data_IF_234780835535
#
_entry.id   IF_234780835535
#
_cell.length_a   1.000
_cell.length_b   1.000
_cell.length_c   1.000
_cell.angle_alpha   90.00
_cell.angle_beta   90.00
_cell.angle_gamma   90.00
#
_symmetry.space_group_name_H-M   'P 1'
#
loop_
_entity.id
_entity.type
_entity.pdbx_description
1 polymer ?
#
# COMPACT_ATOMS: atom_id res chain seq x y z
N UNK A 1 -11.47 -19.64 -12.16
CA UNK A 1 -10.62 -19.36 -14.00
C UNK A 1 -11.26 -18.33 -14.70
N UNK A 2 -12.13 -17.71 -14.60
CA UNK A 2 -12.91 -16.53 -16.08
C UNK A 2 -12.51 -15.37 -15.35
N UNK A 3 -12.40 -15.35 -14.31
CA UNK A 3 -11.28 -13.75 -13.72
C UNK A 3 -10.45 -13.55 -14.26
N UNK A 4 -9.21 -14.43 -14.60
CA UNK A 4 -7.49 -14.25 -14.53
C UNK A 4 -7.83 -13.43 -15.84
N UNK A 5 -8.45 -13.79 -16.75
CA UNK A 5 -8.45 -13.76 -18.07
C UNK A 5 -8.45 -11.48 -18.61
N UNK A 6 -9.20 -11.30 -17.09
CA UNK A 6 -9.80 -9.71 -17.39
C UNK A 6 -8.74 -8.86 -16.71
N UNK A 7 -7.66 -9.44 -16.07
CA UNK A 7 -6.62 -8.65 -14.80
C UNK A 7 -5.20 -8.44 -16.10
N UNK A 8 -5.35 -9.48 -17.11
CA UNK A 8 -4.07 -9.93 -17.95
C UNK A 8 -4.36 -9.01 -19.22
N UNK A 9 -5.47 -8.59 -19.51
CA UNK A 9 -5.59 -7.85 -20.76
C UNK A 9 -5.69 -6.45 -20.46
N UNK A 10 -5.68 -5.74 -18.75
CA UNK A 10 -6.03 -4.23 -18.38
C UNK A 10 -3.84 -3.87 -18.53
N UNK A 11 -3.42 -4.81 -18.06
CA UNK A 11 -2.19 -4.32 -17.89
C UNK A 11 -1.17 -4.08 -19.14
N UNK A 12 -1.29 -4.59 -20.58
CA UNK A 12 -0.80 -4.73 -22.00
C UNK A 12 -1.27 -3.23 -22.83
N UNK A 13 -2.39 -2.35 -22.11
CA UNK A 13 -2.96 -1.34 -23.10
C UNK A 13 -2.32 0.01 -22.07
N UNK A 14 -1.27 -0.20 -20.91
CA UNK A 14 -0.32 0.96 -20.62
C UNK A 14 0.93 1.29 -21.45
N UNK A 15 1.20 0.22 -21.55
CA UNK A 15 2.69 0.34 -22.53
C UNK A 15 3.07 1.01 -23.95
N UNK A 16 1.91 1.71 -24.17
CA UNK A 16 2.01 2.28 -25.87
C UNK A 16 2.15 3.48 -25.61
N UNK A 17 1.99 4.00 -25.13
CA UNK A 17 1.58 6.11 -24.89
C UNK A 17 3.34 6.43 -24.33
N UNK A 18 4.33 5.92 -24.72
CA UNK A 18 5.81 6.65 -24.44
C UNK A 18 6.25 6.61 -25.57
N UNK A 19 5.99 6.92 -26.55
CA UNK A 19 6.65 7.50 -28.39
C UNK A 19 6.12 8.37 -28.92
N UNK A 20 6.51 9.35 -28.34
CA UNK A 20 6.30 10.60 -29.61
C UNK A 20 6.38 12.03 -28.22
N UNK A 21 7.64 12.07 -28.57
CA UNK A 21 8.35 13.92 -28.85
C UNK A 21 9.15 13.72 -29.28
N UNK A 22 9.52 13.42 -30.38
CA UNK A 22 10.64 14.39 -31.45
C UNK A 22 9.99 15.02 -32.28
N UNK A 23 10.93 16.42 -31.89
CA UNK A 23 10.55 17.58 -33.09
C UNK A 23 10.85 18.84 -32.76
N UNK A 24 11.84 19.49 -32.54
CA UNK A 24 12.51 20.47 -32.89
C UNK A 24 14.01 21.04 -33.20
N UNK A 25 14.52 19.73 -34.10
CA UNK A 25 16.06 20.45 -34.22
C UNK A 25 15.76 22.19 -34.94
N UNK A 26 16.25 23.06 -34.06
CA UNK A 26 16.68 24.30 -34.68
C UNK A 26 18.33 24.22 -34.76
N UNK A 27 18.87 23.87 -35.57
CA UNK A 27 20.24 23.52 -36.15
C UNK A 27 21.00 25.44 -35.16
N UNK A 28 21.36 25.56 -34.15
CA UNK A 28 21.88 26.76 -34.08
C UNK A 28 23.40 26.22 -34.25
N UNK A 29 24.23 26.65 -35.20
CA UNK A 29 25.96 26.38 -35.21
C UNK A 29 26.48 27.56 -34.72
N UNK A 30 27.04 26.95 -33.64
CA UNK A 30 28.35 27.88 -32.81
C UNK A 30 29.50 26.59 -32.50
N UNK A 31 29.89 26.81 -33.34
CA UNK A 31 31.55 25.79 -33.63
C UNK A 31 32.55 27.25 -32.34
N UNK A 32 32.58 26.54 -31.64
CA UNK A 32 33.61 26.53 -30.86
C UNK A 32 33.94 25.03 -30.06
N UNK A 33 35.00 24.48 -30.39
CA UNK A 33 35.47 23.53 -29.78
C UNK A 33 35.35 23.57 -28.04
N UNK A 34 34.58 23.59 -27.28
CA UNK A 34 34.96 23.11 -26.27
C UNK A 34 35.98 22.17 -25.97
N UNK A 35 37.43 22.47 -25.65
CA UNK A 35 38.15 21.61 -25.09
C UNK A 35 37.77 21.04 -24.42
N UNK A 36 37.38 19.91 -23.77
CA UNK A 36 36.16 18.78 -22.98
C UNK A 36 37.66 18.74 -22.13
N UNK A 37 38.10 19.34 -21.14
CA UNK A 37 39.34 19.13 -20.06
C UNK A 37 38.76 18.14 -19.71
N UNK A 38 40.14 16.83 -19.59
CA UNK A 38 39.82 15.23 -19.46
C UNK A 38 39.64 15.26 -18.02
N UNK A 39 40.06 16.47 -17.29
CA UNK A 39 39.61 16.31 -15.76
C UNK A 39 38.32 17.00 -15.27
N UNK A 40 37.56 17.32 -15.75
CA UNK A 40 35.78 17.70 -15.63
C UNK A 40 35.29 16.53 -16.31
N UNK A 41 35.27 15.37 -16.77
CA UNK A 41 35.03 14.23 -17.41
C UNK A 41 35.60 13.40 -16.20
N UNK A 42 36.27 13.09 -16.11
CA UNK A 42 37.02 12.52 -14.78
C UNK A 42 36.24 13.01 -13.32
N UNK A 43 36.25 14.40 -13.35
CA UNK A 43 35.27 14.22 -12.21
C UNK A 43 33.76 13.86 -12.02
N UNK A 44 32.96 14.36 -13.08
CA UNK A 44 32.01 14.04 -13.40
C UNK A 44 31.55 12.68 -13.30
N UNK A 45 32.30 11.37 -13.78
CA UNK A 45 31.93 9.86 -13.31
C UNK A 45 32.66 9.82 -11.75
N UNK A 46 33.30 10.47 -11.40
CA UNK A 46 33.62 10.60 -9.76
C UNK A 46 31.91 10.95 -8.87
N UNK A 47 31.56 12.50 -9.28
CA UNK A 47 30.31 12.54 -8.98
C UNK A 47 29.31 11.67 -9.34
N UNK A 48 29.00 11.20 -10.17
CA UNK A 48 27.38 10.12 -10.44
C UNK A 48 27.96 9.20 -9.49
N UNK A 49 29.13 8.33 -9.74
CA UNK A 49 28.99 7.59 -8.77
C UNK A 49 29.31 7.42 -7.39
N UNK A 50 29.82 8.56 -6.38
CA UNK A 50 29.22 8.52 -5.19
C UNK A 50 28.11 8.82 -5.21
N UNK A 51 27.11 9.59 -5.41
CA UNK A 51 25.51 9.90 -5.32
C UNK A 51 24.96 8.28 -5.73
N UNK A 52 25.43 7.39 -6.70
CA UNK A 52 25.06 5.78 -6.81
C UNK A 52 25.23 5.40 -5.66
N UNK A 53 26.48 5.84 -4.98
CA UNK A 53 26.17 4.51 -3.84
C UNK A 53 26.38 5.46 -2.42
N UNK A 54 25.76 6.28 -2.59
CA UNK A 54 25.82 7.49 -1.52
C UNK A 54 26.93 7.49 -0.16
N UNK A 55 27.91 7.46 -1.60
CA UNK A 55 29.15 7.24 -0.57
C UNK A 55 29.97 8.82 -0.75
N UNK A 56 29.80 9.55 0.33
CA UNK A 56 30.73 10.99 0.38
C UNK A 56 31.88 11.14 0.25
N UNK A 57 33.25 9.95 0.45
CA UNK A 57 34.20 9.92 0.68
C UNK A 57 34.74 9.40 -0.67
N UNK A 58 33.68 9.00 -1.58
CA UNK A 58 33.94 8.97 -3.11
C UNK A 58 34.38 10.27 -3.83
N UNK A 59 33.94 11.53 -2.97
CA UNK A 59 33.89 12.83 -3.59
C UNK A 59 35.32 13.78 -3.59
N UNK A 60 36.02 12.82 -2.72
CA UNK A 60 36.96 13.67 -2.07
C UNK A 60 38.52 13.64 -3.10
N UNK A 61 38.43 12.66 -4.12
CA UNK A 61 39.05 12.38 -5.39
C UNK A 61 38.97 13.39 -7.02
N UNK A 62 37.34 13.75 -6.41
CA UNK A 62 37.31 15.26 -7.22
C UNK A 62 38.15 16.47 -6.83
N UNK A 63 38.84 16.69 -8.14
CA UNK A 63 39.84 17.80 -8.54
C UNK A 63 39.30 19.24 -8.57
N UNK A 64 38.22 19.31 -9.07
CA UNK A 64 37.45 20.83 -8.84
C UNK A 64 36.76 20.91 -7.75
N UNK A 65 36.97 22.18 -7.03
CA UNK A 65 36.38 22.38 -5.44
C UNK A 65 35.06 22.43 -5.20
N UNK A 66 34.95 23.21 -6.75
CA UNK A 66 33.42 22.91 -6.72
C UNK A 66 32.21 22.07 -6.54
N UNK A 67 32.72 21.35 -7.65
CA UNK A 67 31.74 19.94 -8.17
C UNK A 67 32.39 18.77 -6.83
N UNK A 68 33.27 19.06 -5.93
CA UNK A 68 33.35 18.20 -4.88
C UNK A 68 32.45 18.86 -3.90
N UNK A 69 32.82 19.71 -3.33
CA UNK A 69 32.22 19.73 -2.04
C UNK A 69 30.55 20.17 -2.32
N UNK A 70 29.78 20.36 -4.09
CA UNK A 70 28.50 19.96 -4.51
C UNK A 70 28.16 18.16 -4.38
N UNK A 71 29.21 17.62 -4.61
CA UNK A 71 29.17 16.23 -4.33
C UNK A 71 28.89 15.81 -3.14
N UNK A 72 29.76 16.28 -2.14
CA UNK A 72 29.85 15.51 -0.80
C UNK A 72 28.68 16.11 0.00
N UNK A 73 28.04 17.18 -0.50
CA UNK A 73 26.51 18.05 0.21
C UNK A 73 25.55 16.91 -0.41
N UNK A 74 25.52 17.01 -1.59
CA UNK A 74 24.31 15.95 -2.00
C UNK A 74 24.60 14.35 -1.85
N UNK A 75 25.52 13.55 -2.04
CA UNK A 75 25.53 12.46 -1.09
C UNK A 75 25.41 12.35 0.27
N UNK A 76 25.56 13.48 1.30
CA UNK A 76 25.10 13.42 2.26
C UNK A 76 23.75 13.47 2.59
N UNK A 77 23.14 14.49 1.75
CA UNK A 77 21.63 14.53 1.79
C UNK A 77 20.97 13.66 1.41
N UNK A 78 21.51 12.26 0.48
CA UNK A 78 20.99 11.60 -0.07
C UNK A 78 20.75 10.27 1.44
N UNK A 79 21.78 10.32 1.78
CA UNK A 79 21.90 9.42 3.20
C UNK A 79 21.72 9.84 4.17
N UNK A 80 21.25 11.52 4.74
CA UNK A 80 20.22 11.40 5.68
C UNK A 80 19.17 12.08 5.37
N UNK A 81 18.85 11.51 4.15
CA UNK A 81 16.86 11.21 3.91
C UNK A 81 16.54 9.70 3.98
N UNK A 82 17.62 8.43 3.54
CA UNK A 82 17.42 7.83 3.80
C UNK A 82 16.77 7.31 5.30
N UNK A 83 18.13 8.09 6.23
CA UNK A 83 18.12 7.90 7.82
C UNK A 83 16.68 8.61 8.27
N UNK A 84 16.20 9.66 7.65
CA UNK A 84 15.06 10.44 8.04
C UNK A 84 13.73 9.43 7.87
N UNK A 85 13.79 8.81 6.48
CA UNK A 85 12.77 7.70 6.22
C UNK A 85 12.59 6.43 6.98
N UNK A 86 13.42 5.72 6.95
CA UNK A 86 13.89 4.61 7.84
C UNK A 86 13.24 4.94 9.39
N UNK A 87 13.93 6.22 10.22
CA UNK A 87 13.45 6.27 11.74
C UNK A 87 12.20 7.09 11.82
N UNK A 88 11.82 7.45 10.74
CA UNK A 88 10.39 8.16 10.26
C UNK A 88 10.76 9.74 11.34
N UNK A 89 11.96 9.97 11.28
CA UNK A 89 12.19 11.36 11.87
C UNK A 89 12.65 12.88 11.35
N UNK A 90 11.28 13.28 10.55
CA UNK A 90 11.66 14.73 10.22
C UNK A 90 12.66 15.58 10.57
N UNK A 91 13.25 15.62 11.81
CA UNK A 91 14.10 16.36 12.25
C UNK A 91 15.58 16.30 11.40
N UNK A 92 15.86 14.95 11.13
CA UNK A 92 17.17 14.37 10.35
C UNK A 92 17.16 15.51 9.13
N UNK A 93 16.20 15.60 8.18
CA UNK A 93 15.79 16.58 7.01
C UNK A 93 16.71 17.46 7.56
N UNK A 94 16.55 18.55 9.01
CA UNK A 94 16.75 19.84 8.65
C UNK A 94 18.25 19.77 9.22
N UNK A 95 19.23 18.46 9.10
CA UNK A 95 20.11 18.42 8.82
C UNK A 95 21.08 18.64 7.42
N UNK A 96 20.37 18.27 6.56
CA UNK A 96 20.18 18.79 5.16
C UNK A 96 21.15 20.24 4.96
N UNK A 97 22.28 20.46 4.16
CA UNK A 97 22.66 21.84 4.00
C UNK A 97 21.74 22.47 2.32
N UNK A 98 21.48 21.51 1.79
CA UNK A 98 20.54 21.80 0.48
C UNK A 98 19.58 21.89 0.90
N UNK A 99 18.81 23.18 0.69
CA UNK A 99 17.19 23.35 0.96
C UNK A 99 16.47 22.34 0.25
N UNK A 100 16.50 22.17 -1.09
CA UNK A 100 15.97 21.70 -2.12
C UNK A 100 15.92 20.23 -1.62
N UNK A 101 16.60 19.82 -0.92
CA UNK A 101 17.19 17.92 -0.82
C UNK A 101 16.44 17.90 0.52
N UNK A 102 16.45 19.09 1.20
CA UNK A 102 15.91 19.68 2.91
C UNK A 102 14.40 19.29 2.40
N UNK A 103 13.58 19.83 1.46
CA UNK A 103 12.50 19.60 1.06
C UNK A 103 11.87 18.57 0.67
N UNK A 104 12.59 17.63 -0.18
CA UNK A 104 11.67 16.46 -0.73
C UNK A 104 12.32 15.68 0.52
N UNK A 105 13.47 15.77 0.87
CA UNK A 105 13.31 14.95 2.33
C UNK A 105 12.15 15.04 3.37
N UNK A 106 11.84 15.79 3.67
CA UNK A 106 10.98 16.14 4.45
C UNK A 106 9.03 15.84 4.44
N UNK A 107 9.10 16.01 2.91
CA UNK A 107 7.95 15.52 2.20
C UNK A 107 7.69 14.13 2.06
N UNK A 108 8.81 13.28 2.01
CA UNK A 108 8.71 11.85 1.73
C UNK A 108 8.50 11.37 3.40
N UNK A 109 8.99 11.96 4.16
CA UNK A 109 8.80 11.20 5.96
C UNK A 109 7.30 11.12 5.81
N UNK A 110 6.80 12.85 5.78
CA UNK A 110 5.70 13.02 5.77
C UNK A 110 4.42 12.05 5.04
N UNK A 111 4.46 11.97 3.94
CA UNK A 111 3.83 11.17 2.50
C UNK A 111 3.61 9.72 3.99
N UNK A 112 5.11 9.02 4.17
CA UNK A 112 5.23 8.01 4.66
C UNK A 112 3.48 7.40 5.82
N UNK A 113 4.40 8.81 6.82
CA UNK A 113 3.74 9.15 8.00
C UNK A 113 2.00 9.60 7.86
N UNK A 114 1.58 10.02 6.86
CA UNK A 114 0.31 10.31 6.47
C UNK A 114 0.03 9.00 5.44
N UNK A 115 0.34 8.38 5.13
CA UNK A 115 -0.24 6.81 4.60
C UNK A 115 -0.40 5.67 6.08
N UNK A 116 0.61 5.78 6.88
CA UNK A 116 0.61 5.08 7.75
C UNK A 116 -0.58 5.01 8.93
N UNK A 117 -0.78 6.65 9.41
CA UNK A 117 -2.14 7.33 9.75
C UNK A 117 -3.23 6.78 9.10
N UNK A 118 -3.73 6.72 8.02
CA UNK A 118 -4.67 6.16 6.91
C UNK A 118 -4.66 4.77 7.28
N UNK A 119 -3.60 4.10 6.90
CA UNK A 119 -4.36 3.11 7.37
C UNK A 119 -4.50 2.20 8.62
N UNK A 120 -3.73 2.85 9.63
CA UNK A 120 -4.44 2.68 11.47
C UNK A 120 -5.74 3.04 11.09
N UNK A 121 -5.94 4.68 10.69
CA UNK A 121 -7.59 4.73 10.78
C UNK A 121 -8.21 3.35 10.11
N UNK A 122 -8.06 2.78 8.43
CA UNK A 122 -8.61 2.04 8.26
C UNK A 122 -8.76 0.74 8.90
N UNK A 123 -7.57 0.08 9.35
CA UNK A 123 -7.72 -0.70 10.22
C UNK A 123 -8.61 -0.84 11.57
N UNK A 124 -8.50 0.59 12.22
CA UNK A 124 -9.46 0.54 13.45
C UNK A 124 -11.34 0.11 12.76
N UNK A 125 -11.51 1.21 11.82
CA UNK A 125 -12.59 1.28 11.25
C UNK A 125 -13.09 -0.22 10.54
N UNK A 126 -12.63 -1.12 10.48
CA UNK A 126 -12.51 -2.80 10.04
C UNK A 126 -12.94 -3.68 11.66
N UNK A 127 -11.98 -3.32 12.63
CA UNK A 127 -12.33 -3.97 13.84
C UNK A 127 -13.45 -3.13 14.41
N UNK A 128 -13.63 -2.13 14.05
CA UNK A 128 -15.08 -1.88 15.04
C UNK A 128 -16.07 -2.28 14.15
N UNK A 129 -16.44 -2.47 13.33
CA UNK A 129 -17.38 -3.31 12.15
C UNK A 129 -17.63 -4.65 12.43
N UNK A 130 -16.26 -5.13 12.20
CA UNK A 130 -16.35 -6.85 13.00
C UNK A 130 -16.54 -6.81 14.47
N UNK A 131 -16.48 -6.08 15.19
CA UNK A 131 -16.91 -6.15 16.62
C UNK A 131 -18.54 -6.05 16.66
N UNK A 132 -19.10 -5.01 15.65
CA UNK A 132 -20.43 -4.89 15.98
C UNK A 132 -21.09 -5.79 14.96
N UNK A 133 -20.16 -6.63 14.11
CA UNK A 133 -21.12 -8.24 13.42
C UNK A 133 -21.20 -9.22 14.00
N UNK A 134 -19.77 -9.30 15.40
CA UNK A 134 -19.75 -10.74 16.07
C UNK A 134 -21.14 -10.21 17.65
N UNK A 135 -21.53 -8.94 17.61
CA UNK A 135 -22.40 -8.80 18.70
C UNK A 135 -23.52 -8.99 17.87
N UNK A 136 -24.01 -8.83 16.79
CA UNK A 136 -25.23 -8.70 16.24
C UNK A 136 -24.97 -10.18 16.04
N UNK A 137 -24.38 -11.24 15.43
CA UNK A 137 -24.34 -12.22 15.32
C UNK A 137 -25.11 -13.58 16.42
N UNK A 138 -24.10 -13.05 17.86
CA UNK A 138 -24.17 -13.37 18.88
C UNK A 138 -25.74 -12.61 19.58
N UNK A 139 -26.27 -11.77 19.77
CA UNK A 139 -27.47 -11.52 19.94
C UNK A 139 -28.90 -12.60 19.24
N UNK A 140 -28.53 -12.41 17.53
CA UNK A 140 -29.32 -13.37 16.41
C UNK A 140 -29.25 -14.63 17.27
N UNK A 141 -27.91 -15.56 17.55
CA UNK A 141 -27.62 -16.92 18.14
C UNK A 141 -28.62 -17.00 19.33
N UNK A 142 -28.53 -16.17 20.20
CA UNK A 142 -28.89 -16.26 21.82
C UNK A 142 -30.56 -16.56 21.57
N UNK A 143 -30.93 -14.80 20.94
CA UNK A 143 -32.29 -14.81 20.54
C UNK A 143 -33.26 -15.75 19.80
N UNK A 144 -32.75 -16.55 19.06
CA UNK A 144 -33.08 -16.90 17.82
C UNK A 144 -34.05 -15.71 16.77
N UNK A 145 -33.31 -14.74 17.13
CA UNK A 145 -33.96 -13.56 15.97
C UNK A 145 -32.75 -13.42 14.83
N UNK A 146 -32.94 -14.55 13.71
CA UNK A 146 -32.16 -14.16 12.53
C UNK A 146 -32.29 -13.16 11.96
N UNK A 147 -33.47 -12.07 11.59
CA UNK A 147 -33.50 -10.92 11.19
C UNK A 147 -32.91 -9.98 11.64
N UNK A 148 -32.39 -9.87 12.88
CA UNK A 148 -30.89 -9.19 13.34
C UNK A 148 -29.92 -9.36 12.49
N UNK A 149 -29.85 -10.64 11.72
CA UNK A 149 -28.27 -10.94 10.73
C UNK A 149 -28.47 -9.74 9.51
N UNK A 150 -29.85 -9.56 9.14
CA UNK A 150 -30.00 -8.11 8.26
C UNK A 150 -28.87 -6.83 8.18
N UNK A 151 -28.92 -6.91 9.51
CA UNK A 151 -27.88 -5.46 9.33
C UNK A 151 -26.30 -5.65 9.05
N UNK A 152 -26.06 -6.49 8.93
CA UNK A 152 -24.93 -7.60 8.60
C UNK A 152 -24.80 -7.32 6.81
N UNK A 153 -23.94 -6.44 6.19
CA UNK A 153 -23.40 -5.93 4.98
C UNK A 153 -22.69 -6.76 4.26
N UNK A 154 -22.05 -7.41 4.48
CA UNK A 154 -21.60 -8.89 3.69
C UNK A 154 -22.04 -9.73 3.69
N UNK A 155 -22.65 -10.10 2.64
CA UNK A 155 -23.69 -11.37 2.25
C UNK A 155 -23.12 -12.49 2.69
N UNK A 156 -22.02 -12.95 2.34
CA UNK A 156 -21.59 -14.71 2.71
C UNK A 156 -21.60 -14.29 3.99
N UNK A 157 -20.92 -13.41 5.26
CA UNK A 157 -21.42 -13.19 6.89
C UNK A 157 -22.65 -13.21 7.09
N UNK A 158 -23.82 -12.48 6.21
CA UNK A 158 -25.02 -12.05 6.92
C UNK A 158 -25.53 -13.92 6.38
N UNK A 159 -25.43 -14.45 5.40
CA UNK A 159 -25.89 -15.93 5.05
C UNK A 159 -25.41 -16.68 6.67
N UNK A 160 -24.18 -16.67 6.60
CA UNK A 160 -23.43 -17.32 7.90
C UNK A 160 -24.08 -17.50 9.21
N UNK A 161 -24.44 -15.91 9.42
CA UNK A 161 -24.93 -15.35 10.68
C UNK A 161 -26.49 -15.97 11.00
N UNK A 162 -27.24 -15.91 9.75
CA UNK A 162 -28.60 -16.60 9.72
C UNK A 162 -28.56 -18.01 9.91
N UNK A 163 -27.97 -18.53 9.10
CA UNK A 163 -27.60 -20.29 9.50
C UNK A 163 -27.52 -20.84 10.70
N UNK A 164 -26.09 -19.94 11.81
CA UNK A 164 -26.16 -20.17 12.78
C UNK A 164 -27.12 -20.19 13.63
N UNK A 165 -28.19 -18.74 14.01
CA UNK A 165 -29.29 -18.33 14.52
C UNK A 165 -30.24 -19.23 14.07
N UNK A 166 -30.62 -20.00 13.38
CA UNK A 166 -31.43 -20.76 12.84
C UNK A 166 -31.25 -22.08 13.47
N UNK A 167 -30.31 -22.83 12.99
CA UNK A 167 -29.61 -23.87 13.44
C UNK A 167 -29.52 -24.05 15.03
N UNK A 168 -28.75 -22.96 15.79
CA UNK A 168 -29.30 -22.71 17.13
C UNK A 168 -30.54 -22.75 17.74
N UNK A 169 -31.52 -22.22 17.32
CA UNK A 169 -32.86 -22.36 17.63
C UNK A 169 -33.31 -23.93 17.72
N UNK A 170 -33.35 -23.98 15.92
CA UNK A 170 -34.03 -25.51 15.84
C UNK A 170 -33.32 -26.90 16.59
N UNK A 171 -32.14 -26.74 17.08
CA UNK A 171 -31.64 -27.17 18.01
C UNK A 171 -32.16 -27.71 19.37
N UNK A 172 -32.02 -26.02 19.56
CA UNK A 172 -32.80 -25.77 21.50
C UNK A 172 -34.36 -26.10 20.83
N UNK A 173 -35.02 -25.71 19.65
CA UNK A 173 -36.42 -26.46 20.20
C UNK A 173 -36.76 -27.73 19.26
N UNK A 174 -35.93 -28.42 19.38
CA UNK A 174 -35.83 -29.94 18.84
C UNK A 174 -36.71 -29.77 17.48
N UNK A 175 -37.00 -28.72 16.70
CA UNK A 175 -38.11 -28.20 15.43
C UNK A 175 -36.92 -28.49 14.11
N UNK A 176 -37.14 -29.20 13.74
CA UNK A 176 -36.44 -29.53 11.68
C UNK A 176 -36.99 -28.21 10.99
N UNK A 177 -38.35 -27.97 11.39
CA UNK A 177 -38.99 -26.98 10.39
C UNK A 177 -38.33 -25.66 10.36
N UNK A 178 -37.69 -25.66 11.22
CA UNK A 178 -36.81 -23.83 11.70
C UNK A 178 -36.14 -23.99 10.37
N UNK A 179 -35.26 -25.33 10.25
CA UNK A 179 -34.30 -24.98 9.07
C UNK A 179 -34.53 -24.46 7.75
N UNK A 180 -36.34 -25.33 7.44
CA UNK A 180 -36.69 -24.21 6.42
C UNK A 180 -36.21 -22.69 5.56
N UNK A 181 -35.79 -21.74 7.02
CA UNK A 181 -35.56 -20.37 6.95
C UNK A 181 -34.59 -20.07 6.08
N UNK A 182 -33.69 -21.35 6.65
CA UNK A 182 -32.36 -21.27 5.77
C UNK A 182 -31.92 -20.60 4.39
N UNK A 183 -32.98 -20.86 3.50
CA UNK A 183 -33.57 -20.90 2.23
C UNK A 183 -32.48 -21.19 1.36
N UNK A 184 -31.11 -22.27 1.40
CA UNK A 184 -30.08 -22.91 0.87
C UNK A 184 -30.33 -24.42 1.20
N UNK A 185 -30.61 -25.14 0.23
CA UNK A 185 -30.99 -26.13 0.67
C UNK A 185 -29.92 -27.50 1.29
N UNK A 186 -28.46 -26.89 1.12
CA UNK A 186 -27.44 -27.53 1.68
C UNK A 186 -27.42 -27.40 3.04
N UNK A 187 -27.31 -26.35 3.12
CA UNK A 187 -27.54 -25.76 4.63
C UNK A 187 -28.96 -26.20 5.17
N UNK A 188 -29.79 -26.31 4.84
CA UNK A 188 -31.00 -26.62 5.74
C UNK A 188 -31.05 -28.26 6.01
N UNK A 189 -30.34 -29.03 4.85
CA UNK A 189 -30.43 -30.73 5.60
C UNK A 189 -29.12 -30.79 6.39
N UNK A 190 -27.95 -29.99 6.23
CA UNK A 190 -27.09 -29.92 7.51
C UNK A 190 -27.77 -29.75 9.09
N UNK A 191 -28.55 -28.54 8.48
CA UNK A 191 -29.46 -28.18 9.61
C UNK A 191 -30.23 -29.03 10.65
N UNK A 192 -30.56 -30.07 9.71
CA UNK A 192 -31.85 -30.89 9.86
C UNK A 192 -30.76 -32.17 10.59
N UNK A 193 -29.93 -32.20 9.93
CA UNK A 193 -28.88 -33.28 10.82
C UNK A 193 -28.00 -33.00 11.90
N UNK A 194 -27.97 -31.71 12.20
CA UNK A 194 -27.65 -31.22 13.58
C UNK A 194 -29.06 -31.72 14.95
N UNK A 195 -30.06 -31.29 14.18
CA UNK A 195 -31.66 -31.03 15.27
C UNK A 195 -31.49 -32.88 15.73
N UNK A 196 -30.93 -33.76 14.76
CA UNK A 196 -31.05 -35.00 15.07
C UNK A 196 -30.15 -35.87 15.82
N UNK A 197 -29.09 -35.53 15.64
CA UNK A 197 -27.41 -35.78 16.88
C UNK A 197 -27.89 -35.37 17.56
N UNK A 198 -28.29 -33.65 18.16
CA UNK A 198 -28.31 -33.55 19.18
C UNK A 198 -29.09 -33.83 20.11
N UNK A 199 -30.27 -34.09 19.61
CA UNK A 199 -31.44 -34.57 20.37
C UNK A 199 -31.80 -36.48 20.23
#
# INVERSE_FOLDING_TARGET
>A
MKNLAKVLTLILAVTFLATGCNLLNKEESVTTPQVVNADNVLDQQIYQRAISMQDSKACETIVNESVKEECENVANALVLTDQAVNDLDKKICGKIKLDRYEDECEAKVEAILSQQKADEKAQEEIAKQEEERLKTEEEAVNTGDYTLCDKITDEGQKASCKYNAIASQAVNENNTELCENIGNEEFVELCKQNVETFN
#
